data_IF_032248936425
#
_entry.id   IF_032248936425
#
_cell.length_a   1.000
_cell.length_b   1.000
_cell.length_c   1.000
_cell.angle_alpha   90.00
_cell.angle_beta   90.00
_cell.angle_gamma   90.00
#
_symmetry.space_group_name_H-M   'P 1'
#
loop_
_entity.id
_entity.type
_entity.pdbx_description
1 polymer ?
#
# COMPACT_ATOMS: atom_id res chain seq x y z
N UNK A 1 -25.61 10.50 -71.18
CA UNK A 1 -26.44 10.43 -69.97
C UNK A 1 -24.92 10.76 -69.36
N UNK A 2 -24.48 11.82 -68.37
CA UNK A 2 -23.39 12.62 -68.06
C UNK A 2 -23.67 12.97 -66.27
N UNK A 3 -23.63 12.86 -65.23
CA UNK A 3 -23.60 13.08 -64.48
C UNK A 3 -22.98 14.23 -63.54
N UNK A 4 -22.27 15.01 -63.93
CA UNK A 4 -21.12 15.70 -62.92
C UNK A 4 -21.45 15.95 -61.48
N UNK A 5 -20.66 15.89 -60.68
CA UNK A 5 -20.68 15.98 -59.29
C UNK A 5 -20.05 17.32 -59.11
N UNK A 6 -20.66 18.61 -58.61
CA UNK A 6 -19.98 19.31 -58.23
C UNK A 6 -19.23 19.78 -57.20
N UNK A 7 -17.91 20.30 -56.61
CA UNK A 7 -17.37 20.95 -56.16
C UNK A 7 -18.05 22.16 -55.30
N UNK A 8 -17.30 22.10 -54.33
CA UNK A 8 -17.12 22.96 -53.24
C UNK A 8 -17.44 22.98 -51.94
N UNK A 9 -16.75 24.22 -50.85
CA UNK A 9 -15.74 24.27 -51.10
C UNK A 9 -15.35 23.86 -48.77
N UNK A 10 -13.98 23.98 -49.13
CA UNK A 10 -12.91 24.51 -47.59
C UNK A 10 -13.89 25.27 -46.66
N UNK A 11 -13.76 24.99 -46.05
CA UNK A 11 -13.78 26.08 -44.40
C UNK A 11 -12.97 25.31 -43.30
N UNK A 12 -11.84 25.95 -43.14
CA UNK A 12 -11.40 25.66 -41.40
C UNK A 12 -10.15 24.53 -41.46
N UNK A 13 -9.33 24.67 -42.27
CA UNK A 13 -7.80 23.77 -42.06
C UNK A 13 -7.21 25.14 -41.04
N UNK A 14 -7.36 25.19 -39.23
CA UNK A 14 -6.13 25.65 -38.79
C UNK A 14 -6.30 26.05 -37.24
N UNK A 15 -5.70 25.44 -36.51
CA UNK A 15 -5.12 25.46 -35.40
C UNK A 15 -4.80 24.21 -34.39
N UNK A 16 -3.45 24.35 -34.00
CA UNK A 16 -2.78 23.96 -33.09
C UNK A 16 -2.30 21.99 -32.84
N UNK A 17 -1.58 21.80 -33.73
CA UNK A 17 -0.67 20.52 -33.50
C UNK A 17 0.81 21.58 -33.43
N UNK A 18 0.82 21.51 -32.45
CA UNK A 18 2.35 21.72 -31.66
C UNK A 18 2.67 22.20 -30.56
N UNK A 19 2.52 20.80 -29.69
CA UNK A 19 2.85 21.25 -27.97
C UNK A 19 2.61 19.94 -27.08
N UNK A 20 1.45 19.44 -27.01
CA UNK A 20 0.94 18.27 -26.26
C UNK A 20 1.86 16.91 -26.04
N UNK A 21 2.70 16.64 -26.79
CA UNK A 21 3.42 15.55 -26.38
C UNK A 21 4.12 15.64 -25.51
N UNK A 22 5.11 16.61 -25.37
CA UNK A 22 6.05 16.91 -23.95
C UNK A 22 5.39 17.24 -22.74
N UNK A 23 4.70 18.25 -22.42
CA UNK A 23 3.50 18.23 -21.81
C UNK A 23 2.78 17.23 -21.21
N UNK A 24 2.56 15.80 -21.54
CA UNK A 24 1.80 15.08 -21.64
C UNK A 24 2.70 13.86 -20.76
N UNK A 25 3.86 13.91 -21.30
CA UNK A 25 5.08 13.38 -20.45
C UNK A 25 5.82 13.64 -19.88
N UNK A 26 6.21 15.39 -19.26
CA UNK A 26 6.19 15.60 -18.14
C UNK A 26 5.03 15.48 -17.07
N UNK A 27 3.75 15.30 -17.26
CA UNK A 27 2.86 15.17 -16.03
C UNK A 27 3.07 13.88 -15.62
N UNK A 28 3.24 12.37 -16.46
CA UNK A 28 3.07 11.53 -16.10
C UNK A 28 4.78 11.28 -15.27
N UNK A 29 5.50 12.26 -15.95
CA UNK A 29 6.61 11.76 -15.21
C UNK A 29 6.33 12.41 -13.28
N UNK A 30 5.73 13.54 -13.57
CA UNK A 30 5.23 13.98 -12.33
C UNK A 30 4.54 13.19 -11.12
N UNK A 31 3.66 12.66 -12.00
CA UNK A 31 2.65 11.85 -11.35
C UNK A 31 3.42 10.44 -10.70
N UNK A 32 4.15 9.73 -11.41
CA UNK A 32 4.95 8.73 -10.92
C UNK A 32 5.80 9.42 -9.52
N UNK A 33 6.52 10.38 -9.93
CA UNK A 33 7.25 10.61 -8.69
C UNK A 33 5.99 10.87 -7.53
N UNK A 34 5.44 11.50 -7.80
CA UNK A 34 4.12 11.67 -6.47
C UNK A 34 3.60 10.31 -5.92
N UNK A 35 3.72 9.45 -6.87
CA UNK A 35 3.16 7.85 -6.29
C UNK A 35 4.72 7.61 -5.57
N UNK A 36 5.68 7.78 -5.63
CA UNK A 36 7.07 7.48 -5.34
C UNK A 36 7.15 8.06 -3.98
N UNK A 37 7.29 9.30 -4.12
CA UNK A 37 7.60 10.32 -2.91
C UNK A 37 6.68 10.40 -1.70
N UNK A 38 5.12 10.41 -1.80
CA UNK A 38 3.99 10.77 -1.33
C UNK A 38 3.46 9.47 -0.86
N UNK A 39 3.37 8.11 -1.16
CA UNK A 39 3.28 6.84 -1.01
C UNK A 39 4.15 6.06 -0.95
N UNK A 40 4.95 5.54 -1.78
CA UNK A 40 6.04 4.38 -1.22
C UNK A 40 7.05 4.83 -0.27
N UNK A 41 7.58 5.77 -0.62
CA UNK A 41 8.66 6.24 0.63
C UNK A 41 7.84 6.89 1.59
N UNK A 42 6.70 6.87 1.69
CA UNK A 42 6.29 7.30 3.37
C UNK A 42 5.95 5.64 3.95
N UNK A 43 5.74 5.00 3.15
CA UNK A 43 4.88 3.45 3.61
C UNK A 43 6.61 2.94 4.32
N UNK A 44 7.34 3.41 3.32
CA UNK A 44 9.19 2.51 3.59
C UNK A 44 8.94 3.08 4.97
N UNK A 45 8.86 4.47 5.54
CA UNK A 45 9.24 4.81 6.86
C UNK A 45 7.85 4.14 7.95
N UNK A 46 6.60 4.19 7.59
CA UNK A 46 5.80 3.51 8.70
C UNK A 46 6.38 2.31 9.03
N UNK A 47 6.62 1.04 8.01
CA UNK A 47 7.69 -0.24 7.79
C UNK A 47 8.23 -0.24 8.65
N UNK A 48 9.50 0.64 8.65
CA UNK A 48 10.93 0.75 9.57
C UNK A 48 9.74 1.23 11.16
N UNK A 49 9.01 2.44 11.04
CA UNK A 49 8.26 2.61 12.27
C UNK A 49 7.29 1.49 12.63
N UNK A 50 6.95 0.54 12.25
CA UNK A 50 5.66 -0.72 13.12
C UNK A 50 7.84 -1.72 13.23
N UNK A 51 8.58 -1.81 13.14
CA UNK A 51 9.63 -2.59 13.32
C UNK A 51 10.12 -2.37 14.15
N UNK A 52 10.26 -0.50 14.82
CA UNK A 52 10.23 -0.25 16.20
C UNK A 52 9.80 -0.44 17.06
N UNK A 53 8.16 -0.16 16.89
CA UNK A 53 7.60 -0.27 17.94
C UNK A 53 7.42 -1.82 18.05
N UNK A 54 7.45 -2.50 17.60
CA UNK A 54 7.37 -4.25 17.65
C UNK A 54 8.11 -4.57 18.60
N UNK A 55 9.66 -3.84 18.15
CA UNK A 55 11.24 -4.39 18.88
C UNK A 55 11.04 -3.87 20.49
N UNK A 56 10.30 -2.87 20.60
CA UNK A 56 9.77 -1.86 21.66
C UNK A 56 8.69 -2.44 22.64
N UNK A 57 8.13 -3.60 22.05
CA UNK A 57 7.09 -4.04 22.40
C UNK A 57 5.60 -3.07 22.12
N UNK A 58 5.21 -2.14 21.86
CA UNK A 58 4.34 -1.55 21.37
C UNK A 58 3.47 -1.88 20.23
N UNK A 59 3.00 -3.14 20.57
CA UNK A 59 1.97 -3.76 19.86
C UNK A 59 0.73 -3.15 19.31
N UNK A 60 -0.15 -1.85 19.74
CA UNK A 60 -0.83 -1.44 19.45
C UNK A 60 -0.23 -0.58 18.09
N UNK A 61 0.76 0.29 18.31
CA UNK A 61 1.79 1.10 17.42
C UNK A 61 2.12 0.21 16.41
N UNK A 62 2.58 -0.94 16.79
CA UNK A 62 3.05 -1.87 15.20
C UNK A 62 1.90 -2.07 14.56
N UNK A 63 0.98 -2.57 15.18
CA UNK A 63 -0.54 -3.32 14.41
C UNK A 63 -0.81 -1.88 13.62
N UNK A 64 -0.97 -0.27 14.05
CA UNK A 64 -0.96 0.83 13.45
C UNK A 64 -0.32 0.97 12.19
N UNK A 65 0.62 1.39 12.62
CA UNK A 65 2.27 1.73 11.70
C UNK A 65 1.89 0.46 10.55
N UNK A 66 1.79 -1.05 10.71
CA UNK A 66 1.78 -1.95 9.99
C UNK A 66 0.53 -1.91 8.65
N UNK A 67 -0.75 -1.90 9.44
CA UNK A 67 -1.96 -1.27 8.27
C UNK A 67 -1.46 0.03 7.53
N UNK A 68 -1.27 1.09 7.89
CA UNK A 68 -0.65 2.02 7.52
C UNK A 68 0.36 2.04 6.25
N UNK A 69 1.32 1.41 6.57
CA UNK A 69 2.43 0.95 5.47
C UNK A 69 1.52 0.22 3.99
N UNK A 70 1.03 -0.89 4.82
CA UNK A 70 0.24 -1.19 3.30
C UNK A 70 -0.64 -0.65 3.25
N UNK A 71 -1.09 0.32 3.08
CA UNK A 71 -2.22 0.77 2.47
C UNK A 71 -1.31 1.94 1.67
N UNK A 72 -0.32 2.31 2.38
CA UNK A 72 0.07 3.67 1.42
C UNK A 72 0.83 2.72 0.09
N UNK A 73 1.70 1.60 0.32
CA UNK A 73 2.28 0.64 -0.89
C UNK A 73 1.01 0.57 -1.46
N UNK A 74 -0.31 0.06 -1.49
CA UNK A 74 -1.65 -0.04 -2.09
C UNK A 74 -2.31 0.73 -2.71
N UNK A 75 -2.12 1.92 -2.42
CA UNK A 75 -2.67 3.56 -3.32
C UNK A 75 -1.41 3.94 -4.08
N UNK A 76 0.00 3.37 -3.32
CA UNK A 76 1.09 3.70 -4.51
C UNK A 76 1.08 3.06 -6.09
N UNK A 77 0.20 2.00 -5.42
CA UNK A 77 0.05 0.72 -7.12
C UNK A 77 -0.90 1.77 -8.15
N UNK A 78 -2.40 1.91 -7.06
CA UNK A 78 -3.43 2.54 -7.77
C UNK A 78 -3.00 3.35 -8.39
N UNK A 79 -2.30 4.58 -8.24
CA UNK A 79 -1.71 5.73 -8.31
C UNK A 79 -0.64 5.46 -10.27
N UNK A 80 -0.16 4.70 -9.89
CA UNK A 80 0.95 3.54 -11.00
C UNK A 80 0.57 3.17 -11.75
N UNK A 81 -1.03 2.74 -11.46
CA UNK A 81 -1.85 1.80 -12.82
C UNK A 81 -3.08 2.65 -13.21
N UNK A 82 -3.18 4.14 -12.98
CA UNK A 82 -3.61 5.41 -13.26
C UNK A 82 -5.05 4.43 -12.81
N UNK A 83 -4.92 4.10 -11.83
CA UNK A 83 -6.85 3.81 -11.10
C UNK A 83 -7.35 4.46 -10.85
N UNK A 84 -8.31 5.39 -11.70
CA UNK A 84 -9.34 6.32 -11.32
C UNK A 84 -10.17 5.72 -9.55
N UNK A 85 -10.18 6.92 -8.86
CA UNK A 85 -11.28 7.18 -7.94
C UNK A 85 -12.70 7.00 -8.37
N UNK A 86 -13.32 7.24 -9.33
CA UNK A 86 -14.31 7.23 -9.95
C UNK A 86 -15.15 6.15 -9.68
N UNK A 87 -16.35 6.23 -9.12
CA UNK A 87 -16.59 4.74 -8.70
C UNK A 87 -17.38 4.90 -6.88
N UNK A 88 -16.54 5.50 -6.48
CA UNK A 88 -16.23 5.07 -4.80
C UNK A 88 -17.80 6.10 -4.62
N UNK A 89 -18.83 6.00 -4.43
CA UNK A 89 -20.21 6.72 -4.23
C UNK A 89 -19.97 7.01 -2.72
N UNK A 90 -19.71 8.80 -2.55
CA UNK A 90 -19.64 9.07 -1.01
C UNK A 90 -20.30 8.62 -0.11
N UNK A 91 -21.20 7.74 0.28
CA UNK A 91 -21.93 7.26 0.62
C UNK A 91 -20.93 6.31 1.64
N UNK A 92 -20.22 5.09 0.69
CA UNK A 92 -19.46 4.01 1.11
C UNK A 92 -17.98 4.13 1.46
N UNK A 93 -18.03 5.62 1.68
CA UNK A 93 -16.66 6.11 2.11
C UNK A 93 -16.75 6.72 3.60
N UNK A 94 -18.02 6.24 4.55
CA UNK A 94 -18.03 5.78 5.82
C UNK A 94 -17.62 4.51 6.84
N UNK A 95 -17.29 4.07 5.68
CA UNK A 95 -17.39 2.20 5.70
C UNK A 95 -15.72 1.63 5.83
N UNK A 96 -15.01 2.38 6.23
CA UNK A 96 -13.76 2.72 5.55
C UNK A 96 -12.83 1.68 6.77
N UNK A 97 -12.93 0.27 7.26
CA UNK A 97 -11.77 -0.41 7.82
C UNK A 97 -10.63 -1.10 6.71
N UNK A 98 -11.26 -1.24 5.50
CA UNK A 98 -10.12 -2.47 4.26
C UNK A 98 -9.64 -1.34 3.21
N UNK A 99 -9.42 -0.59 3.58
CA UNK A 99 -8.68 0.34 2.59
C UNK A 99 -7.67 -0.34 1.16
N UNK A 100 -6.77 -1.31 2.17
CA UNK A 100 -5.85 -2.15 1.73
C UNK A 100 -6.48 -2.95 0.80
N UNK A 101 -7.46 -3.66 0.98
CA UNK A 101 -8.19 -5.02 0.53
C UNK A 101 -9.60 -4.50 -0.88
N UNK A 102 -9.95 -3.12 -0.37
CA UNK A 102 -10.36 -2.34 -1.29
C UNK A 102 -9.34 -1.86 -2.34
N UNK A 103 -8.33 -1.34 -2.01
CA UNK A 103 -7.66 -0.94 -3.02
C UNK A 103 -6.92 -2.19 -4.07
N UNK A 104 -6.49 -3.44 -3.39
CA UNK A 104 -6.67 -4.56 -4.74
C UNK A 104 -7.43 -4.83 -5.16
N UNK A 105 -8.69 -5.15 -4.34
CA UNK A 105 -9.49 -4.94 -5.42
C UNK A 105 -10.23 -4.34 -6.81
N UNK A 106 -9.72 -2.85 -6.80
CA UNK A 106 -9.84 -1.97 -7.63
C UNK A 106 -8.78 -2.44 -8.81
N UNK A 107 -7.90 -2.98 -7.99
CA UNK A 107 -6.20 -3.31 -9.23
C UNK A 107 -6.25 -4.88 -9.95
N UNK A 108 -7.60 -5.61 -9.64
CA UNK A 108 -7.46 -6.77 -10.18
C UNK A 108 -7.39 -7.03 -11.89
N UNK A 109 -8.01 -5.81 -12.30
CA UNK A 109 -8.44 -5.89 -13.90
C UNK A 109 -6.85 -5.02 -14.39
N UNK A 110 -5.98 -4.42 -13.88
CA UNK A 110 -4.99 -3.66 -13.71
C UNK A 110 -3.53 -4.73 -13.65
N UNK A 111 -3.26 -4.81 -12.40
CA UNK A 111 -1.95 -5.48 -12.37
C UNK A 111 -2.43 -6.84 -11.14
N UNK A 112 -2.40 -7.75 -11.52
CA UNK A 112 -2.27 -9.20 -10.72
C UNK A 112 -1.68 -9.51 -9.94
N UNK A 113 -1.86 -8.92 -8.21
CA UNK A 113 -1.03 -8.92 -7.48
C UNK A 113 -1.47 -9.82 -6.54
N UNK A 114 -0.48 -10.97 -6.69
CA UNK A 114 -0.76 -12.61 -5.75
C UNK A 114 0.44 -12.24 -4.45
N UNK A 115 -0.75 -12.45 -3.60
CA UNK A 115 -0.82 -12.22 -2.15
C UNK A 115 -0.82 -13.58 -1.57
N UNK A 116 0.08 -13.93 -0.27
CA UNK A 116 0.05 -15.16 0.14
C UNK A 116 -1.09 -15.31 0.86
N UNK A 117 -2.21 -16.10 1.28
CA UNK A 117 -2.94 -16.44 2.33
C UNK A 117 -2.50 -15.59 3.54
N UNK A 118 -1.76 -15.88 4.31
CA UNK A 118 -0.96 -15.55 5.12
C UNK A 118 -1.15 -13.81 5.03
N UNK A 119 -0.29 -13.35 4.23
CA UNK A 119 -0.60 -11.69 3.84
C UNK A 119 -1.83 -11.56 4.24
N UNK A 120 -2.84 -12.17 3.28
CA UNK A 120 -4.51 -11.67 3.29
C UNK A 120 -5.08 -12.02 4.44
N UNK A 121 -5.05 -12.85 5.23
CA UNK A 121 -5.25 -12.91 6.80
C UNK A 121 -5.00 -12.00 7.26
N UNK A 122 -3.31 -11.42 7.50
CA UNK A 122 -2.90 -10.32 8.50
C UNK A 122 -3.40 -8.98 7.72
N UNK A 123 -3.39 -9.02 6.67
CA UNK A 123 -4.54 -7.56 6.42
C UNK A 123 -5.51 -6.95 6.46
N UNK A 124 -6.40 -8.68 6.68
CA UNK A 124 -8.18 -8.95 7.34
C UNK A 124 -8.16 -8.28 9.01
N UNK A 125 -7.06 -9.00 9.56
CA UNK A 125 -6.99 -8.94 10.80
C UNK A 125 -6.28 -7.16 11.37
N UNK A 126 -5.23 -6.91 10.73
CA UNK A 126 -5.22 -5.27 10.81
C UNK A 126 -6.56 -4.19 10.66
N UNK A 127 -6.70 -4.65 9.90
CA UNK A 127 -8.55 -3.81 8.87
C UNK A 127 -9.34 -3.85 10.31
N UNK A 128 -9.76 -5.09 11.02
CA UNK A 128 -10.65 -5.41 11.78
C UNK A 128 -9.73 -4.97 13.22
N UNK A 129 -9.28 -4.82 13.34
CA UNK A 129 -8.31 -4.01 14.92
C UNK A 129 -7.73 -2.94 14.84
N UNK A 130 -6.63 -2.89 14.27
CA UNK A 130 -5.29 -1.82 14.31
C UNK A 130 -6.18 -0.64 13.84
N UNK A 131 -7.90 -0.26 13.28
CA UNK A 131 -7.86 0.60 12.35
C UNK A 131 -8.77 1.90 14.11
N UNK A 132 -8.46 0.67 15.01
CA UNK A 132 -9.46 1.59 15.93
C UNK A 132 -8.09 1.77 17.42
N UNK A 133 -8.29 2.97 16.99
CA UNK A 133 -6.58 3.37 17.71
C UNK A 133 -6.97 4.20 19.47
N UNK A 134 -8.67 4.16 20.12
CA UNK A 134 -8.09 4.47 21.68
C UNK A 134 -8.79 2.95 22.18
N UNK A 135 -8.77 1.69 22.02
CA UNK A 135 -8.70 0.36 22.22
C UNK A 135 -10.24 0.50 22.43
N UNK A 136 -10.97 1.00 21.44
CA UNK A 136 -12.69 0.43 21.16
C UNK A 136 -12.68 -0.38 20.97
N UNK A 137 -11.94 -1.55 20.48
CA UNK A 137 -11.98 -3.01 20.36
C UNK A 137 -10.78 -3.83 21.02
N UNK A 138 -10.93 -4.75 21.74
CA UNK A 138 -10.18 -6.06 22.07
C UNK A 138 -8.80 -6.04 20.95
N UNK A 139 -7.67 -6.29 21.34
CA UNK A 139 -6.82 -6.66 20.15
C UNK A 139 -5.33 -7.82 21.03
N UNK A 140 -5.30 -8.36 19.86
CA UNK A 140 -3.85 -9.42 20.04
C UNK A 140 -2.98 -9.20 18.96
N UNK A 141 -1.82 -9.44 19.48
CA UNK A 141 -0.61 -10.13 18.60
C UNK A 141 -0.01 -11.46 19.19
N UNK A 142 -0.04 -11.78 17.90
CA UNK A 142 0.11 -13.34 18.10
C UNK A 142 2.28 -13.33 17.57
N UNK A 143 2.34 -14.63 17.84
CA UNK A 143 3.92 -14.67 17.25
C UNK A 143 4.25 -14.49 16.10
N UNK A 144 5.41 -13.84 15.62
CA UNK A 144 5.87 -13.95 14.66
C UNK A 144 5.30 -13.07 13.09
N UNK A 145 3.99 -12.32 13.91
CA UNK A 145 3.36 -11.31 13.20
C UNK A 145 4.68 -10.40 12.87
N UNK A 146 5.86 -9.88 12.98
CA UNK A 146 7.39 -9.20 12.49
C UNK A 146 7.27 -9.50 11.53
N UNK A 147 7.47 -11.01 11.12
CA UNK A 147 7.61 -11.92 9.75
C UNK A 147 6.79 -11.69 9.05
N UNK A 148 5.32 -12.05 9.35
CA UNK A 148 3.85 -11.82 8.26
C UNK A 148 4.38 -10.20 8.01
N UNK A 149 4.88 -9.33 8.60
CA UNK A 149 4.59 -7.55 8.10
C UNK A 149 5.83 -8.06 7.28
N UNK A 150 7.31 -8.45 7.25
CA UNK A 150 8.33 -8.29 6.80
C UNK A 150 7.40 -8.92 5.26
N UNK A 151 7.06 -10.26 5.03
CA UNK A 151 6.13 -11.02 3.94
C UNK A 151 5.48 -10.07 3.12
N UNK A 152 4.74 -9.43 3.79
CA UNK A 152 3.24 -8.56 3.23
C UNK A 152 4.02 -7.45 2.72
N UNK A 153 5.12 -6.95 3.37
CA UNK A 153 5.42 -5.60 2.54
C UNK A 153 6.63 -6.21 1.27
N UNK A 154 7.33 -6.87 1.47
CA UNK A 154 7.97 -7.82 0.30
C UNK A 154 6.92 -7.67 -0.84
N UNK A 155 5.66 -8.71 -0.85
CA UNK A 155 4.71 -9.34 -1.57
C UNK A 155 4.57 -7.80 -2.06
N UNK A 156 3.66 -6.74 -1.47
CA UNK A 156 3.41 -6.16 -2.34
C UNK A 156 4.19 -4.52 -2.51
N UNK A 157 5.01 -4.65 -2.13
CA UNK A 157 6.25 -3.16 -2.21
C UNK A 157 6.91 -2.86 -3.51
N UNK A 158 7.11 -4.74 -3.99
CA UNK A 158 7.32 -4.99 -5.44
C UNK A 158 6.68 -4.02 -6.57
N UNK A 159 5.30 -3.81 -6.47
CA UNK A 159 4.99 -3.33 -7.23
C UNK A 159 4.90 -2.15 -6.81
N UNK A 160 5.47 -1.18 -6.35
CA UNK A 160 5.09 0.36 -6.06
C UNK A 160 6.50 0.97 -6.89
N UNK A 161 6.98 0.15 -8.05
CA UNK A 161 8.00 0.80 -9.21
C UNK A 161 7.74 0.77 -10.42
N UNK A 162 7.75 2.49 -10.63
CA UNK A 162 7.26 3.02 -11.92
C UNK A 162 7.98 2.25 -13.11
N UNK A 163 9.02 1.64 -12.98
CA UNK A 163 9.36 1.13 -14.07
C UNK A 163 8.84 -0.74 -14.73
N UNK A 164 7.63 -0.91 -13.84
CA UNK A 164 6.74 -1.70 -14.08
C UNK A 164 5.77 -1.33 -15.27
N UNK A 165 5.61 0.00 -15.44
CA UNK A 165 4.46 0.56 -15.91
C UNK A 165 4.81 1.33 -17.03
N UNK A 166 3.76 1.24 -18.34
CA UNK A 166 4.38 2.13 -19.58
C UNK A 166 2.94 3.18 -19.28
N UNK A 167 3.66 3.91 -19.80
CA UNK A 167 2.34 5.38 -19.32
C UNK A 167 2.51 5.99 -21.38
N UNK A 168 1.54 5.43 -21.99
CA UNK A 168 1.53 6.16 -23.22
C UNK A 168 0.95 7.42 -23.07
N UNK A 169 0.45 8.11 -23.76
CA UNK A 169 -0.20 9.87 -24.08
C UNK A 169 -1.83 9.35 -23.53
N UNK A 170 -2.02 8.44 -23.45
CA UNK A 170 -3.48 8.15 -23.15
C UNK A 170 -3.41 7.52 -21.50
N UNK A 171 -4.58 8.15 -20.78
CA UNK A 171 -4.84 7.88 -19.44
C UNK A 171 -4.88 5.98 -18.85
N UNK A 172 -4.42 5.21 -19.91
CA UNK A 172 -4.79 3.59 -19.71
C UNK A 172 -2.86 3.65 -19.56
N UNK A 173 -2.21 2.82 -18.63
CA UNK A 173 -1.36 2.51 -18.31
C UNK A 173 -0.86 0.80 -18.41
N UNK A 174 -0.66 0.86 -19.42
CA UNK A 174 -0.22 -0.76 -19.63
C UNK A 174 1.11 -1.42 -19.08
N UNK A 175 1.07 -2.29 -18.17
CA UNK A 175 1.70 -3.20 -17.33
C UNK A 175 2.91 -3.64 -18.86
N UNK A 176 4.06 -3.57 -18.24
CA UNK A 176 5.33 -4.19 -18.43
C UNK A 176 5.60 -6.20 -18.88
N UNK A 177 4.82 -6.84 -19.49
CA UNK A 177 4.45 -8.30 -18.87
C UNK A 177 5.95 -8.69 -18.58
N UNK A 178 6.61 -8.29 -19.21
CA UNK A 178 8.45 -8.99 -19.02
C UNK A 178 8.59 -8.55 -18.11
N UNK A 179 8.10 -7.55 -16.62
CA UNK A 179 9.01 -7.31 -15.73
C UNK A 179 7.93 -7.68 -14.55
N UNK A 180 6.66 -7.89 -15.04
CA UNK A 180 5.74 -8.25 -13.66
C UNK A 180 5.34 -9.74 -14.13
N UNK A 181 5.42 -10.49 -15.01
CA UNK A 181 5.33 -12.00 -15.04
C UNK A 181 6.28 -12.51 -13.81
N UNK A 182 7.32 -12.25 -13.79
CA UNK A 182 8.41 -12.91 -13.09
C UNK A 182 8.34 -12.37 -11.56
N UNK A 183 7.53 -11.24 -11.49
CA UNK A 183 6.76 -11.01 -9.87
C UNK A 183 6.12 -11.85 -9.69
N UNK A 184 5.42 -12.85 -10.26
CA UNK A 184 3.96 -13.45 -9.68
C UNK A 184 4.50 -15.01 -9.49
N UNK A 185 5.16 -15.36 -9.86
CA UNK A 185 6.23 -16.81 -10.18
C UNK A 185 6.90 -16.99 -8.71
N UNK A 186 7.43 -16.04 -8.14
CA UNK A 186 8.36 -15.82 -7.08
C UNK A 186 7.70 -16.72 -5.26
N UNK A 187 8.11 -17.65 -5.32
CA UNK A 187 8.43 -18.14 -4.16
C UNK A 187 9.47 -18.20 -3.39
N UNK A 188 10.44 -18.16 -4.17
CA UNK A 188 11.51 -17.72 -3.02
C UNK A 188 12.41 -16.36 -2.78
N UNK A 189 12.56 -15.82 -1.82
CA UNK A 189 13.00 -14.57 -1.70
C UNK A 189 14.91 -14.31 -2.56
N UNK A 190 15.03 -13.44 -3.38
CA UNK A 190 16.03 -12.99 -4.02
C UNK A 190 16.16 -11.37 -4.01
N UNK A 191 18.23 -11.44 -4.83
CA UNK A 191 18.16 -9.83 -4.39
C UNK A 191 17.37 -9.09 -5.75
N UNK A 192 16.96 -9.78 -7.04
CA UNK A 192 15.96 -8.90 -7.88
C UNK A 192 15.04 -8.63 -8.04
N UNK A 193 14.21 -9.54 -6.84
CA UNK A 193 12.72 -9.54 -6.29
C UNK A 193 12.47 -8.48 -4.97
N UNK A 194 13.49 -8.49 -4.05
CA UNK A 194 13.63 -7.66 -3.43
C UNK A 194 13.98 -5.95 -3.72
N UNK A 195 14.45 -5.72 -4.36
CA UNK A 195 15.24 -4.56 -4.96
C UNK A 195 14.31 -3.77 -6.10
N UNK A 196 13.87 -2.47 -5.28
CA UNK A 196 13.63 -1.35 -5.84
C UNK A 196 14.56 -0.29 -6.17
N UNK A 197 14.83 -0.11 -7.69
CA UNK A 197 15.39 1.19 -8.01
C UNK A 197 15.21 2.18 -7.16
N UNK A 198 16.26 3.42 -6.79
CA UNK A 198 15.97 4.17 -6.36
C UNK A 198 15.23 4.15 -4.64
N UNK A 199 14.98 3.39 -4.20
CA UNK A 199 13.52 3.43 -3.40
C UNK A 199 14.11 3.69 -1.59
N UNK A 200 13.60 3.87 -0.92
CA UNK A 200 13.98 4.57 0.40
C UNK A 200 14.79 3.56 1.17
N UNK A 201 14.21 1.91 1.42
CA UNK A 201 14.56 0.83 2.14
C UNK A 201 16.22 0.68 1.37
N UNK A 202 16.20 0.74 -0.49
CA UNK A 202 17.55 0.38 -0.49
C UNK A 202 18.24 1.75 -0.48
N UNK A 203 18.40 2.53 -0.11
CA UNK A 203 19.20 3.67 0.09
C UNK A 203 19.64 3.86 1.55
N UNK A 204 18.76 3.36 2.44
CA UNK A 204 18.82 3.08 4.07
C UNK A 204 19.63 1.65 4.26
N UNK A 205 19.98 0.52 3.51
CA UNK A 205 20.56 -0.67 3.53
C UNK A 205 21.74 0.04 3.34
N UNK A 206 22.21 0.78 2.88
CA UNK A 206 23.78 1.20 2.29
C UNK A 206 23.58 2.24 3.36
N UNK A 207 23.20 3.07 4.08
CA UNK A 207 23.53 3.73 5.19
C UNK A 207 24.07 3.60 6.38
N UNK A 208 25.14 2.70 6.70
CA UNK A 208 25.44 2.61 8.33
C UNK A 208 25.19 2.93 9.18
N UNK A 209 25.29 4.20 9.22
CA UNK A 209 25.53 5.25 9.79
C UNK A 209 23.78 5.10 10.85
N UNK A 210 22.83 5.40 9.93
CA UNK A 210 21.44 5.37 9.99
C UNK A 210 20.92 5.02 11.30
N UNK A 211 20.70 5.47 12.15
CA UNK A 211 18.80 4.49 13.32
C UNK A 211 18.23 3.95 12.95
N UNK A 212 17.77 4.38 11.75
CA UNK A 212 16.66 3.11 11.14
C UNK A 212 16.85 2.26 10.69
N UNK A 213 18.48 2.38 9.95
CA UNK A 213 19.13 1.23 9.12
C UNK A 213 18.75 0.02 10.56
N UNK A 214 19.32 -0.15 11.43
CA UNK A 214 19.42 -1.24 12.40
C UNK A 214 18.31 -1.02 12.70
N UNK A 215 16.61 -1.65 12.87
CA UNK A 215 15.55 -1.30 12.87
C UNK A 215 15.12 -2.10 11.85
N UNK A 216 15.42 -1.70 10.61
CA UNK A 216 15.12 -2.53 9.25
C UNK A 216 15.68 -4.07 9.09
N UNK A 217 16.92 -3.85 9.81
CA UNK A 217 17.88 -5.28 9.73
C UNK A 217 17.55 -6.23 10.77
N UNK A 218 16.80 -5.66 11.49
CA UNK A 218 17.09 -6.90 12.93
C UNK A 218 15.76 -7.56 12.67
N UNK A 219 16.34 -9.11 13.06
CA UNK A 219 15.23 -10.05 12.67
C UNK A 219 14.54 -10.30 11.34
N UNK A 220 14.93 -9.36 9.79
CA UNK A 220 14.36 -9.23 9.05
C UNK A 220 15.22 -9.82 7.84
N UNK A 221 14.19 -11.01 7.46
CA UNK A 221 14.99 -11.93 6.21
C UNK A 221 14.92 -11.48 4.76
N UNK A 222 13.59 -10.48 4.62
CA UNK A 222 13.36 -9.60 3.29
C UNK A 222 14.64 -8.23 2.63
N UNK A 223 14.58 -7.95 3.81
CA UNK A 223 15.69 -6.53 3.79
C UNK A 223 16.89 -6.34 4.35
N UNK A 224 17.50 -7.15 4.12
CA UNK A 224 19.40 -7.20 4.59
C UNK A 224 20.20 -7.20 3.53
N UNK A 225 21.67 -6.87 4.15
CA UNK A 225 22.69 -7.42 2.99
C UNK A 225 23.43 -8.70 3.52
N UNK A 226 22.90 -9.01 4.88
CA UNK A 226 23.10 -10.17 5.31
C UNK A 226 22.64 -11.72 4.21
N UNK A 227 23.67 -12.71 3.89
CA UNK A 227 23.11 -13.58 3.60
C UNK A 227 22.67 -14.86 4.64
N UNK A 228 22.09 -14.26 5.80
CA UNK A 228 21.12 -15.27 7.14
C UNK A 228 19.91 -16.01 6.44
N UNK A 229 19.99 -17.09 6.26
CA UNK A 229 18.53 -18.36 6.03
C UNK A 229 17.71 -17.90 7.32
N UNK A 230 18.37 -17.90 8.53
CA UNK A 230 17.55 -18.38 9.28
C UNK A 230 17.59 -17.16 10.36
N UNK A 231 16.50 -16.35 11.18
CA UNK A 231 16.35 -15.54 12.59
C UNK A 231 16.14 -16.04 13.87
N UNK A 232 16.51 -15.74 14.55
CA UNK A 232 15.47 -15.94 16.02
C UNK A 232 14.54 -15.10 16.27
N UNK A 233 12.92 -15.18 16.46
CA UNK A 233 12.31 -14.31 16.87
C UNK A 233 11.47 -14.96 18.13
N UNK A 234 11.53 -13.70 19.18
CA UNK A 234 11.53 -14.52 20.76
C UNK A 234 9.90 -14.42 20.21
N UNK A 235 9.20 -15.49 20.96
CA UNK A 235 7.85 -16.11 21.01
C UNK A 235 7.24 -14.83 21.94
N UNK A 236 6.32 -14.13 21.49
CA UNK A 236 5.16 -13.52 22.66
C UNK A 236 3.91 -13.36 22.11
N UNK A 237 3.07 -13.23 23.18
CA UNK A 237 1.49 -13.29 23.24
C UNK A 237 1.35 -12.08 24.02
N UNK A 238 0.47 -10.88 23.00
CA UNK A 238 -0.07 -10.04 24.03
C UNK A 238 -0.93 -9.67 23.38
N UNK A 239 -1.92 -9.23 24.24
CA UNK A 239 -3.52 -9.13 24.19
C UNK A 239 -3.77 -7.77 25.08
N UNK A 240 -5.06 -6.84 24.90
CA UNK A 240 -5.54 -6.06 25.68
C UNK A 240 -7.37 -6.35 25.06
N UNK A 241 -7.57 -6.50 26.79
CA UNK A 241 -9.78 -6.12 26.14
C UNK A 241 -10.02 -4.48 26.37
N UNK A 242 -11.04 -4.36 25.57
CA UNK A 242 -11.37 -3.39 25.11
C UNK A 242 -12.37 -2.66 26.57
N UNK A 243 -12.28 -1.08 26.86
CA UNK A 243 -13.00 -0.66 28.13
C UNK A 243 -14.54 -0.80 27.86
N UNK A 244 -14.87 -0.96 26.59
CA UNK A 244 -16.42 -1.38 26.52
C UNK A 244 -16.67 -2.82 26.33
N UNK A 245 -15.69 -3.93 26.12
CA UNK A 245 -16.06 -4.86 26.00
C UNK A 245 -15.87 -5.08 27.90
N UNK A 246 -15.00 -4.74 29.17
CA UNK A 246 -14.91 -4.75 29.97
C UNK A 246 -15.88 -4.11 30.93
N UNK A 247 -16.61 -2.78 30.34
CA UNK A 247 -17.62 -1.94 31.13
C UNK A 247 -18.20 -1.51 29.77
N UNK A 248 -19.23 -2.50 29.40
CA UNK A 248 -20.18 -1.78 28.51
C UNK A 248 -21.24 -1.00 29.00
N UNK A 249 -21.64 -0.57 29.84
CA UNK A 249 -22.45 0.13 30.37
C UNK A 249 -22.15 1.39 30.77
N UNK A 250 -20.23 1.56 30.19
CA UNK A 250 -19.71 3.06 29.78
C UNK A 250 -19.80 3.89 28.04
N UNK A 251 -20.51 2.66 27.30
CA UNK A 251 -20.89 3.28 25.91
C UNK A 251 -21.61 4.40 26.15
N UNK A 252 -23.08 4.63 26.74
CA UNK A 252 -23.91 5.73 26.88
C UNK A 252 -23.52 7.20 27.67
N UNK A 253 -22.03 7.06 28.02
CA UNK A 253 -21.92 7.96 28.76
C UNK A 253 -20.53 8.50 27.79
N UNK A 254 -19.58 7.63 27.48
CA UNK A 254 -18.49 7.75 26.92
C UNK A 254 -18.69 8.55 25.55
N UNK A 255 -19.39 8.47 25.13
CA UNK A 255 -20.10 9.00 23.29
C UNK A 255 -20.49 10.54 23.51
N UNK A 256 -20.65 11.08 25.11
CA UNK A 256 -20.85 12.63 25.18
C UNK A 256 -19.34 13.21 25.52
N UNK A 257 -18.20 12.44 25.35
CA UNK A 257 -17.18 13.10 25.49
C UNK A 257 -16.50 13.08 24.37
N UNK A 258 -16.36 11.54 23.77
CA UNK A 258 -16.38 11.46 22.60
C UNK A 258 -16.40 10.30 21.47
N UNK A 259 -16.19 10.72 20.27
CA UNK A 259 -16.22 10.09 19.01
C UNK A 259 -16.03 8.59 19.01
N UNK A 260 -17.09 7.97 18.89
CA UNK A 260 -17.44 6.40 18.75
C UNK A 260 -17.48 5.88 17.47
N UNK A 261 -17.09 5.25 16.67
CA UNK A 261 -17.98 4.21 16.04
C UNK A 261 -18.63 4.22 16.00
N UNK A 262 -19.91 4.57 14.86
CA UNK A 262 -21.16 3.60 14.92
C UNK A 262 -21.39 2.09 14.76
N UNK A 263 -20.10 1.65 13.98
CA UNK A 263 -20.17 -0.14 14.16
C UNK A 263 -19.37 -0.49 15.61
N UNK A 264 -19.35 0.20 16.31
CA UNK A 264 -19.03 -0.26 17.77
C UNK A 264 -19.94 0.14 18.35
N UNK A 265 -20.82 1.50 18.42
CA UNK A 265 -22.09 1.47 18.50
C UNK A 265 -23.28 0.67 19.05
N UNK A 266 -23.05 0.18 17.54
CA UNK A 266 -24.34 -0.96 17.57
C UNK A 266 -23.91 -2.37 17.55
N UNK A 267 -22.77 -2.50 18.94
CA UNK A 267 -22.23 -4.04 19.09
C UNK A 267 -22.62 -4.19 20.45
N UNK A 268 -22.86 -2.91 21.16
CA UNK A 268 -22.74 -3.07 22.41
C UNK A 268 -24.51 -2.80 22.62
#
# INVERSE_FOLDING_TARGET
MSSAVRCQPLSRALAIFRGGGVESNDLMRKINSFAQRSFRDNADRDYIHARMAYRAELYPQFLWSSLHALEKYAKCILILTRTERVHIKKKQFDDVGHEVLKALELLKNKVDINLSEQTLDFIKRLGNGARFRYLEVSWHAEQAELTILDRAVWELRRYCNSGLYCYKNSPETQCVDSKILPLKDIVNLTHENTYIPDGRIEKLLKLRSNPARKELVWNNLYYSNSNRKIVLIKSNFMAENSSFFLYPELLDEVVKYTRVPKEIINSY
#
